data_IF_126240465233
#
_entry.id   IF_126240465233
#
_cell.length_a   1.000
_cell.length_b   1.000
_cell.length_c   1.000
_cell.angle_alpha   90.00
_cell.angle_beta   90.00
_cell.angle_gamma   90.00
#
_symmetry.space_group_name_H-M   'P 1'
#
loop_
_entity.id
_entity.type
_entity.pdbx_description
1 polymer ?
#
# COMPACT_ATOMS: atom_id res chain seq x y z
N UNK A 1 -64.00 6.36 7.49
CA UNK A 1 -62.59 7.42 6.88
C UNK A 1 -61.13 6.37 7.40
N UNK A 2 -60.54 6.54 8.76
CA UNK A 2 -59.29 6.16 8.92
C UNK A 2 -59.07 5.00 8.83
N UNK A 3 -60.07 3.87 8.81
CA UNK A 3 -59.60 2.42 8.29
C UNK A 3 -59.00 2.31 7.13
N UNK A 4 -59.49 3.04 5.84
CA UNK A 4 -59.40 2.96 4.55
C UNK A 4 -57.77 3.26 4.80
N UNK A 5 -57.65 4.56 5.62
CA UNK A 5 -56.81 5.17 5.24
C UNK A 5 -55.36 4.29 5.94
N UNK A 6 -55.64 4.12 6.94
CA UNK A 6 -54.09 2.90 7.63
C UNK A 6 -54.10 1.75 6.60
N UNK A 7 -55.27 1.25 5.61
CA UNK A 7 -54.98 0.24 4.88
C UNK A 7 -53.99 0.46 3.57
N UNK A 8 -54.60 1.86 3.41
CA UNK A 8 -53.58 2.16 2.08
C UNK A 8 -52.02 2.48 2.14
N UNK A 9 -51.97 3.17 3.79
CA UNK A 9 -50.61 3.08 4.38
C UNK A 9 -49.59 1.93 4.64
N UNK A 10 -50.00 0.62 4.96
CA UNK A 10 -49.75 -0.81 5.31
C UNK A 10 -49.53 -0.99 4.01
N UNK A 11 -50.00 -0.81 2.60
CA UNK A 11 -49.92 -1.22 1.65
C UNK A 11 -48.74 -0.46 0.58
N UNK A 12 -48.61 0.92 0.72
CA UNK A 12 -47.58 2.19 0.47
C UNK A 12 -46.03 1.04 0.98
N UNK A 13 -46.51 0.89 2.44
CA UNK A 13 -44.89 0.56 3.30
C UNK A 13 -44.08 -0.84 2.47
N UNK A 14 -45.40 -1.85 2.13
CA UNK A 14 -45.10 -3.37 1.85
C UNK A 14 -45.03 -2.59 0.07
N UNK A 15 -45.09 -1.64 -0.61
CA UNK A 15 -45.07 -1.77 -1.93
C UNK A 15 -43.05 -1.11 -1.90
N UNK A 16 -43.33 -0.34 -1.04
CA UNK A 16 -42.01 0.53 -0.83
C UNK A 16 -40.72 -0.68 -0.08
N UNK A 17 -40.93 -1.54 0.32
CA UNK A 17 -40.12 -2.63 1.23
C UNK A 17 -40.03 -3.74 0.04
N UNK A 18 -41.15 -4.18 -0.97
CA UNK A 18 -40.75 -4.89 -2.16
C UNK A 18 -39.69 -4.35 -3.56
N UNK A 19 -40.29 -3.20 -3.50
CA UNK A 19 -38.98 -2.24 -4.63
C UNK A 19 -37.88 -2.45 -3.68
N UNK A 20 -37.34 -1.91 -2.87
CA UNK A 20 -36.08 -1.94 -2.42
C UNK A 20 -35.41 -3.58 -2.44
N UNK A 21 -36.21 -4.20 -1.82
CA UNK A 21 -35.78 -5.48 -2.11
C UNK A 21 -35.46 -6.08 -3.60
N UNK A 22 -36.74 -5.48 -4.57
CA UNK A 22 -36.60 -5.86 -5.82
C UNK A 22 -34.44 -4.92 -6.14
N UNK A 23 -34.74 -3.37 -5.91
CA UNK A 23 -33.56 -2.90 -6.38
C UNK A 23 -32.33 -3.51 -5.62
N UNK A 24 -32.77 -4.56 -4.61
CA UNK A 24 -31.25 -4.98 -3.61
C UNK A 24 -30.86 -6.35 -4.41
N UNK A 25 -31.81 -7.17 -5.17
CA UNK A 25 -31.90 -8.22 -5.99
C UNK A 25 -30.87 -8.09 -7.47
N UNK A 26 -31.35 -6.78 -7.86
CA UNK A 26 -31.34 -6.40 -9.24
C UNK A 26 -29.53 -5.98 -9.24
N UNK A 27 -29.17 -5.30 -8.07
CA UNK A 27 -27.87 -4.95 -7.27
C UNK A 27 -27.09 -6.11 -7.19
N UNK A 28 -27.56 -6.85 -6.22
CA UNK A 28 -26.81 -8.52 -6.34
C UNK A 28 -26.68 -8.94 -7.17
N UNK A 29 -27.15 -9.04 -8.75
CA UNK A 29 -26.92 -9.85 -9.63
C UNK A 29 -25.72 -8.65 -10.50
N UNK A 30 -26.08 -8.06 -9.87
CA UNK A 30 -24.60 -6.83 -10.89
C UNK A 30 -23.26 -7.30 -10.41
N UNK A 31 -23.15 -7.84 -9.18
CA UNK A 31 -21.64 -8.27 -8.46
C UNK A 31 -21.31 -9.72 -7.59
N UNK A 32 -20.30 -10.14 -7.81
CA UNK A 32 -20.51 -11.50 -6.98
C UNK A 32 -20.56 -10.82 -5.51
N UNK A 33 -21.08 -12.00 -4.75
CA UNK A 33 -21.26 -11.37 -3.09
C UNK A 33 -19.48 -11.30 -3.04
N UNK A 34 -19.52 -10.42 -1.32
CA UNK A 34 -18.41 -10.23 -1.19
C UNK A 34 -18.13 -11.14 0.04
N UNK A 35 -17.03 -11.63 0.71
CA UNK A 35 -16.90 -12.19 1.66
C UNK A 35 -17.14 -11.27 3.17
N UNK A 36 -17.36 -11.99 4.20
CA UNK A 36 -17.86 -11.53 5.12
C UNK A 36 -17.60 -12.72 6.25
N UNK A 37 -17.11 -11.66 7.41
CA UNK A 37 -16.79 -12.03 8.69
C UNK A 37 -18.02 -11.37 9.55
N UNK A 38 -18.89 -12.23 10.04
CA UNK A 38 -20.19 -11.62 11.21
C UNK A 38 -20.85 -10.64 9.87
N UNK A 39 -20.54 -9.62 10.32
CA UNK A 39 -21.40 -8.50 9.68
C UNK A 39 -20.40 -7.91 8.66
N UNK A 40 -18.93 -7.71 9.11
CA UNK A 40 -18.17 -7.15 8.20
C UNK A 40 -17.54 -7.66 6.57
N UNK A 41 -17.68 -6.96 6.22
CA UNK A 41 -17.23 -7.15 4.74
C UNK A 41 -15.80 -7.08 4.60
N UNK A 42 -15.03 -7.68 4.46
CA UNK A 42 -13.49 -8.07 4.50
C UNK A 42 -12.69 -7.68 2.95
N UNK A 43 -12.18 -6.61 3.46
CA UNK A 43 -11.94 -5.57 1.82
C UNK A 43 -9.91 -5.99 2.27
N UNK A 44 -9.41 -5.04 0.98
CA UNK A 44 -7.66 -5.24 1.16
C UNK A 44 -7.03 -4.36 2.08
N UNK A 45 -6.53 -4.28 2.39
CA UNK A 45 -6.19 -3.28 3.28
C UNK A 45 -4.51 -2.69 3.64
N UNK A 46 -4.22 -2.04 3.47
CA UNK A 46 -2.81 -1.42 3.39
C UNK A 46 -1.67 -1.95 4.51
N UNK A 47 -1.93 -2.24 5.37
CA UNK A 47 -1.37 -3.17 6.15
C UNK A 47 -0.84 -4.79 5.22
N UNK A 48 0.45 -5.12 5.27
CA UNK A 48 0.89 -6.12 4.42
C UNK A 48 0.51 -7.55 5.22
N UNK A 49 1.27 -7.39 6.92
CA UNK A 49 1.67 -8.06 7.17
C UNK A 49 1.14 -8.39 8.60
N UNK A 50 -0.03 -9.41 8.47
CA UNK A 50 -1.31 -9.83 9.06
C UNK A 50 -2.25 -8.71 9.75
N UNK A 51 -2.70 -7.99 8.59
CA UNK A 51 -3.77 -7.11 9.09
C UNK A 51 -4.85 -7.54 9.71
N UNK A 52 -5.01 -6.77 10.61
CA UNK A 52 -6.84 -6.72 11.58
C UNK A 52 -7.70 -6.55 9.65
N UNK A 53 -8.24 -7.64 9.39
CA UNK A 53 -9.55 -7.86 8.48
C UNK A 53 -10.70 -7.30 9.37
N UNK A 54 -10.95 -7.55 10.40
CA UNK A 54 -12.26 -7.50 11.00
C UNK A 54 -12.00 -6.11 11.38
N UNK A 55 -11.35 -5.13 11.96
CA UNK A 55 -11.25 -3.65 12.04
C UNK A 55 -11.78 -2.94 11.33
N UNK A 56 -12.54 -2.25 12.11
CA UNK A 56 -12.81 -0.69 11.28
C UNK A 56 -11.86 -0.30 10.72
N UNK A 57 -11.79 1.02 9.78
CA UNK A 57 -11.59 1.62 9.37
C UNK A 57 -11.04 3.17 10.26
N UNK A 58 -9.92 3.43 10.82
CA UNK A 58 -9.67 4.72 11.93
C UNK A 58 -9.08 5.75 10.91
N UNK A 59 -10.53 6.81 11.38
CA UNK A 59 -10.70 7.77 10.84
C UNK A 59 -10.13 8.88 11.56
N UNK A 60 -8.89 9.34 11.21
CA UNK A 60 -7.62 10.75 12.00
C UNK A 60 -6.96 11.53 10.95
N UNK A 61 -6.80 12.52 11.78
CA UNK A 61 -6.18 13.66 10.93
C UNK A 61 -4.45 13.55 11.66
N UNK A 62 -3.95 12.57 12.43
CA UNK A 62 -2.85 12.92 12.71
C UNK A 62 -2.17 10.59 13.02
N UNK A 63 -2.11 10.04 12.29
CA UNK A 63 -1.48 9.26 12.52
C UNK A 63 -0.04 8.42 13.76
N UNK A 64 0.74 9.84 13.69
CA UNK A 64 1.34 10.09 14.44
C UNK A 64 1.19 9.64 15.84
N UNK A 65 -0.67 10.63 16.89
CA UNK A 65 -0.99 10.30 18.04
C UNK A 65 -1.68 9.17 18.03
N UNK A 66 -2.30 8.62 16.77
CA UNK A 66 -2.81 7.57 16.98
C UNK A 66 -1.57 6.24 17.75
N UNK A 67 -0.75 5.98 16.64
CA UNK A 67 0.39 4.73 16.95
C UNK A 67 0.81 5.69 18.31
N UNK A 68 1.11 6.64 18.73
CA UNK A 68 1.59 7.38 20.29
C UNK A 68 0.82 6.47 21.04
N UNK A 69 -0.57 6.73 20.93
CA UNK A 69 -1.70 5.97 21.93
C UNK A 69 -1.74 4.88 21.65
N UNK A 70 -1.63 3.62 20.47
CA UNK A 70 -1.44 2.25 20.49
C UNK A 70 0.14 1.63 21.27
N UNK A 71 0.90 2.45 21.18
CA UNK A 71 2.45 1.81 21.82
C UNK A 71 2.17 2.11 23.00
N UNK A 72 1.41 3.19 23.65
CA UNK A 72 1.60 3.18 25.20
C UNK A 72 0.50 2.56 25.73
N UNK A 73 -0.64 2.08 25.42
CA UNK A 73 -1.26 1.08 25.62
C UNK A 73 -0.56 -0.38 25.74
N UNK A 74 0.19 -0.65 24.47
CA UNK A 74 0.62 -2.05 24.20
C UNK A 74 1.60 -2.00 24.85
N UNK A 75 2.20 -0.95 26.05
CA UNK A 75 3.26 -1.20 26.77
C UNK A 75 4.91 -1.27 26.21
N UNK A 76 4.51 -0.81 24.83
CA UNK A 76 5.93 -0.67 23.81
C UNK A 76 6.96 0.29 24.53
N UNK A 77 7.27 0.64 25.73
CA UNK A 77 8.07 2.11 25.70
C UNK A 77 9.10 2.05 24.94
N UNK A 78 10.13 1.14 24.52
CA UNK A 78 11.68 1.07 23.68
C UNK A 78 10.67 1.50 22.12
N UNK A 79 9.62 0.94 21.89
CA UNK A 79 9.05 1.47 20.41
C UNK A 79 8.83 2.65 20.64
N UNK A 80 7.83 3.15 21.67
CA UNK A 80 7.66 4.43 21.89
C UNK A 80 8.47 5.93 21.43
N UNK A 81 9.84 5.49 22.19
CA UNK A 81 11.06 6.68 22.03
C UNK A 81 11.13 6.65 20.85
N UNK A 82 11.37 5.79 20.36
CA UNK A 82 11.45 5.76 18.64
C UNK A 82 10.50 6.45 17.76
N UNK A 83 9.49 6.19 18.10
CA UNK A 83 8.23 6.61 17.48
C UNK A 83 8.11 8.50 17.64
N UNK A 84 8.22 8.96 18.64
CA UNK A 84 8.77 10.22 19.09
C UNK A 84 9.68 10.81 18.41
N UNK A 85 11.11 10.12 18.27
CA UNK A 85 12.38 10.69 17.46
C UNK A 85 11.53 10.78 16.18
N UNK A 86 11.14 9.67 15.64
CA UNK A 86 10.91 9.98 14.22
C UNK A 86 9.34 11.04 14.19
N UNK A 87 9.19 11.50 14.85
CA UNK A 87 8.04 12.26 14.71
C UNK A 87 8.85 13.64 15.20
N UNK A 88 9.07 13.74 16.26
CA UNK A 88 10.26 14.79 16.01
C UNK A 88 11.22 15.25 14.73
N UNK A 89 12.35 14.30 14.52
CA UNK A 89 12.77 14.41 12.70
C UNK A 89 11.48 14.68 11.53
N UNK A 90 10.66 14.24 11.87
CA UNK A 90 9.75 14.82 10.55
C UNK A 90 8.86 16.49 10.76
N UNK A 91 8.86 16.94 12.04
CA UNK A 91 8.54 18.02 12.28
C UNK A 91 10.02 18.89 12.19
N UNK A 92 11.11 18.89 12.41
CA UNK A 92 11.99 19.39 11.84
C UNK A 92 12.38 19.27 10.16
N UNK A 93 12.44 18.59 9.64
CA UNK A 93 12.02 18.51 8.27
C UNK A 93 11.47 18.78 7.35
N UNK A 94 9.89 19.23 7.60
CA UNK A 94 8.89 20.62 7.16
C UNK A 94 9.06 21.43 6.99
N UNK A 95 10.23 22.20 8.18
CA UNK A 95 11.00 23.61 8.22
C UNK A 95 12.07 23.68 7.00
N UNK A 96 12.77 22.94 6.52
CA UNK A 96 13.99 22.55 6.14
C UNK A 96 14.01 22.87 4.49
N UNK A 97 14.67 23.63 3.65
CA UNK A 97 14.85 23.42 2.25
C UNK A 97 15.15 22.32 1.99
N UNK A 98 14.76 22.36 0.66
CA UNK A 98 14.82 20.80 0.01
C UNK A 98 15.91 19.58 -0.20
N UNK A 99 17.24 20.38 -0.06
CA UNK A 99 18.45 20.18 -0.32
C UNK A 99 18.45 19.36 1.33
N UNK A 100 18.57 20.15 1.85
CA UNK A 100 18.83 19.58 3.71
C UNK A 100 17.62 18.33 4.13
N UNK A 101 16.14 18.36 3.32
CA UNK A 101 15.38 17.85 4.12
C UNK A 101 15.49 16.10 4.09
N UNK A 102 16.54 15.66 2.74
CA UNK A 102 16.66 14.23 2.98
C UNK A 102 17.47 13.65 4.77
N UNK A 103 18.86 14.54 4.78
CA UNK A 103 18.87 13.99 6.03
C UNK A 103 18.16 13.73 7.31
N UNK A 104 16.93 14.68 7.59
CA UNK A 104 16.18 14.67 8.79
C UNK A 104 15.06 13.79 8.51
N UNK A 105 14.54 13.82 6.63
CA UNK A 105 13.54 12.81 6.71
C UNK A 105 14.24 11.20 6.72
N UNK A 106 15.67 11.17 6.50
CA UNK A 106 16.55 9.71 6.62
C UNK A 106 16.46 9.36 8.29
N UNK A 107 16.42 9.96 9.19
CA UNK A 107 16.65 9.71 10.90
C UNK A 107 14.73 9.63 10.99
N UNK A 108 14.12 10.09 10.31
CA UNK A 108 12.89 10.01 10.78
C UNK A 108 12.61 8.50 9.93
N UNK A 109 13.12 7.98 9.22
CA UNK A 109 12.40 6.64 8.17
C UNK A 109 12.82 5.73 9.32
N UNK A 110 14.22 6.23 9.75
CA UNK A 110 15.18 5.04 10.58
C UNK A 110 14.51 4.64 11.62
N UNK A 111 14.01 5.85 12.73
CA UNK A 111 13.53 5.79 14.12
C UNK A 111 12.25 5.15 13.52
N UNK A 112 11.68 5.26 12.83
CA UNK A 112 10.03 4.92 12.33
C UNK A 112 10.30 3.46 12.20
N UNK A 113 11.22 3.11 11.53
CA UNK A 113 10.97 1.15 11.10
C UNK A 113 11.83 0.78 12.59
N UNK A 114 12.67 1.51 13.26
CA UNK A 114 13.04 0.95 14.60
C UNK A 114 11.79 0.84 15.65
N UNK A 115 10.71 1.57 15.45
CA UNK A 115 9.77 1.90 16.46
C UNK A 115 8.83 0.42 15.82
N UNK A 116 8.97 0.08 14.79
CA UNK A 116 7.84 -0.77 14.12
C UNK A 116 8.60 -2.35 14.43
N UNK A 117 9.84 -2.25 14.71
CA UNK A 117 11.07 -3.92 14.50
C UNK A 117 10.77 -3.90 16.58
N UNK A 118 10.67 -2.55 17.18
CA UNK A 118 10.53 -3.24 18.56
C UNK A 118 9.25 -3.40 18.93
N UNK A 119 8.39 -2.74 18.08
CA UNK A 119 6.60 -3.16 18.37
C UNK A 119 6.19 -4.88 18.11
N UNK A 120 7.06 -5.33 16.87
CA UNK A 120 7.46 -6.68 16.70
C UNK A 120 8.06 -7.20 16.88
N UNK A 121 8.84 -7.14 18.36
CA UNK A 121 10.03 -7.66 18.75
C UNK A 121 10.56 -8.67 17.91
N UNK A 122 11.29 -7.58 16.57
CA UNK A 122 11.84 -8.08 15.89
C UNK A 122 13.66 -7.64 16.57
N UNK A 123 14.61 -8.89 16.56
CA UNK A 123 15.53 -8.40 16.49
C UNK A 123 16.49 -8.16 14.96
N UNK A 124 17.35 -6.40 15.29
CA UNK A 124 18.17 -6.25 14.26
C UNK A 124 19.80 -4.95 14.88
N UNK A 125 20.58 -5.09 13.96
CA UNK A 125 21.71 -4.29 14.34
C UNK A 125 21.44 -3.07 13.82
N UNK A 126 21.99 -1.91 14.89
CA UNK A 126 22.00 -1.02 14.82
C UNK A 126 22.48 0.46 13.49
N UNK A 127 23.20 -0.77 13.10
CA UNK A 127 23.49 -0.20 11.77
C UNK A 127 22.59 0.03 10.62
N UNK A 128 22.53 1.21 9.65
CA UNK A 128 21.88 1.45 8.57
C UNK A 128 21.18 0.20 7.52
N UNK A 129 21.77 -0.47 7.74
CA UNK A 129 21.35 -1.82 6.88
C UNK A 129 21.40 -1.82 4.65
N UNK A 130 21.85 -0.67 4.70
CA UNK A 130 22.70 -0.11 3.60
C UNK A 130 23.66 1.11 3.10
N UNK A 131 23.47 1.19 2.39
CA UNK A 131 24.81 2.07 1.95
C UNK A 131 25.09 2.56 0.18
N UNK A 132 25.24 4.14 0.21
CA UNK A 132 25.22 4.26 -1.15
C UNK A 132 26.69 4.41 -1.55
N UNK A 133 26.89 4.57 -3.01
CA UNK A 133 27.86 4.30 -3.77
C UNK A 133 27.38 5.54 -5.27
N UNK A 134 28.70 6.29 -5.43
CA UNK A 134 28.43 7.10 -6.59
C UNK A 134 29.50 6.67 -8.09
N UNK A 135 29.03 6.35 -8.89
CA UNK A 135 30.11 5.80 -10.05
C UNK A 135 30.53 6.86 -10.90
N UNK A 136 31.79 7.06 -10.74
CA UNK A 136 32.66 8.25 -11.34
C UNK A 136 31.74 8.73 -12.99
N UNK A 137 31.68 9.54 -13.18
CA UNK A 137 31.33 10.35 -14.67
C UNK A 137 29.96 11.00 -14.62
N UNK A 138 29.08 10.97 -15.46
CA UNK A 138 27.98 12.14 -15.37
C UNK A 138 27.26 12.24 -14.34
N UNK A 139 26.60 13.44 -13.42
CA UNK A 139 25.84 13.61 -12.67
C UNK A 139 24.34 13.00 -13.24
N UNK A 140 23.98 11.90 -12.86
CA UNK A 140 22.86 11.68 -13.14
C UNK A 140 22.19 10.13 -12.17
N UNK A 141 20.97 10.37 -12.04
CA UNK A 141 20.60 9.27 -10.77
C UNK A 141 20.96 7.54 -10.89
N UNK A 142 21.04 7.27 -12.57
CA UNK A 142 21.40 6.10 -12.74
C UNK A 142 23.10 5.53 -12.07
N UNK A 143 24.28 6.78 -11.82
CA UNK A 143 25.32 6.68 -11.46
C UNK A 143 25.11 6.72 -10.28
N UNK A 144 24.06 6.94 -9.78
CA UNK A 144 23.21 6.86 -7.78
C UNK A 144 23.26 5.17 -7.73
N UNK A 145 24.38 4.36 -7.03
CA UNK A 145 24.14 2.88 -6.99
C UNK A 145 24.04 2.81 -5.22
N UNK A 146 22.82 1.73 -4.77
CA UNK A 146 21.94 2.00 -3.35
C UNK A 146 22.62 0.42 -3.32
N UNK A 147 23.32 -0.21 -2.11
CA UNK A 147 23.46 -1.73 -1.83
C UNK A 147 22.82 -1.65 -0.80
N UNK A 148 21.79 -2.78 -0.53
CA UNK A 148 20.67 -3.12 0.25
C UNK A 148 21.48 -4.49 1.34
N UNK A 149 22.60 -4.26 2.90
CA UNK A 149 22.99 -5.16 3.22
C UNK A 149 22.38 -6.09 4.13
N UNK A 150 22.73 -7.60 4.16
CA UNK A 150 22.46 -8.89 4.89
C UNK A 150 22.01 -7.78 6.53
N UNK A 151 22.35 -7.04 7.00
CA UNK A 151 22.22 -6.75 8.66
C UNK A 151 22.14 -5.23 8.37
N UNK A 152 21.47 -4.94 9.88
CA UNK A 152 20.98 -3.90 9.80
C UNK A 152 19.77 -3.41 10.12
N UNK A 153 19.11 -2.21 10.20
CA UNK A 153 17.98 -1.59 10.50
C UNK A 153 17.33 -2.15 8.99
N UNK A 154 17.39 -1.78 8.09
CA UNK A 154 16.63 -1.97 6.98
C UNK A 154 16.82 -3.47 6.62
N UNK A 155 17.81 -4.29 7.03
CA UNK A 155 17.67 -6.13 6.80
C UNK A 155 16.63 -6.29 7.80
N UNK A 156 16.49 -5.85 8.87
CA UNK A 156 15.03 -5.88 9.55
C UNK A 156 13.89 -5.55 9.28
N UNK A 157 13.78 -4.63 8.46
CA UNK A 157 12.55 -4.37 7.84
C UNK A 157 12.20 -5.19 6.72
N UNK A 158 13.23 -5.66 5.76
CA UNK A 158 13.23 -6.52 4.37
C UNK A 158 12.53 -7.71 5.42
N UNK A 159 13.30 -8.25 6.89
CA UNK A 159 12.60 -9.59 7.10
C UNK A 159 11.27 -9.65 7.83
N UNK A 160 10.90 -8.61 8.57
CA UNK A 160 9.83 -8.36 8.90
C UNK A 160 8.83 -8.49 7.52
N UNK A 161 8.91 -7.91 6.45
CA UNK A 161 7.98 -7.67 5.15
C UNK A 161 8.20 -9.40 4.32
N UNK A 162 9.05 -10.43 4.94
CA UNK A 162 9.08 -11.59 4.58
C UNK A 162 10.23 -11.31 3.24
N UNK A 163 10.76 -10.61 3.22
CA UNK A 163 11.81 -10.28 2.05
C UNK A 163 13.45 -10.09 2.25
N UNK A 164 13.69 -10.96 2.79
CA UNK A 164 15.13 -11.23 3.14
C UNK A 164 15.99 -10.82 2.55
N UNK A 165 17.45 -9.86 2.55
CA UNK A 165 18.16 -9.40 1.65
C UNK A 165 18.88 -10.49 1.74
N UNK A 166 19.50 -11.05 0.67
CA UNK A 166 19.92 -12.19 0.59
C UNK A 166 21.90 -12.04 1.19
N UNK A 167 22.41 -13.20 1.66
CA UNK A 167 24.19 -12.92 1.30
C UNK A 167 24.58 -11.95 0.43
N UNK A 168 25.74 -11.12 0.80
CA UNK A 168 26.09 -10.44 0.15
C UNK A 168 25.40 -9.26 -0.47
N UNK A 169 24.12 -9.00 -0.42
CA UNK A 169 23.48 -7.94 -0.30
C UNK A 169 22.93 -7.59 -1.97
N UNK A 170 22.61 -6.46 -2.46
CA UNK A 170 21.73 -6.61 -3.22
C UNK A 170 21.82 -4.98 -4.10
N UNK A 171 22.43 -4.89 -5.09
CA UNK A 171 22.85 -3.99 -5.76
C UNK A 171 21.78 -3.19 -6.70
N UNK A 172 21.23 -1.71 -6.32
CA UNK A 172 20.37 -1.12 -7.36
C UNK A 172 20.79 0.29 -7.61
N UNK A 173 20.13 1.10 -8.55
CA UNK A 173 20.46 2.16 -9.11
C UNK A 173 19.08 2.87 -8.68
N UNK A 174 19.75 4.36 -7.71
CA UNK A 174 18.33 5.01 -7.50
C UNK A 174 17.46 5.28 -8.80
N UNK A 175 17.53 5.60 -9.83
CA UNK A 175 16.86 5.55 -10.87
C UNK A 175 15.83 4.40 -11.15
N UNK A 176 15.74 3.20 -10.69
CA UNK A 176 15.43 2.62 -11.06
C UNK A 176 14.35 1.65 -9.83
N UNK A 177 14.98 2.39 -8.19
CA UNK A 177 14.22 2.52 -7.03
C UNK A 177 13.03 3.42 -7.34
N UNK A 178 13.47 4.53 -7.85
CA UNK A 178 12.55 5.53 -7.85
C UNK A 178 11.14 4.85 -8.71
N UNK A 179 11.59 4.54 -10.02
CA UNK A 179 10.86 3.55 -11.01
C UNK A 179 9.50 2.70 -10.60
N UNK A 180 10.16 2.26 -9.06
CA UNK A 180 9.55 1.27 -8.48
C UNK A 180 8.44 2.11 -7.45
N UNK A 181 8.17 3.30 -7.52
CA UNK A 181 7.59 3.85 -6.26
C UNK A 181 6.37 4.31 -7.15
N UNK A 182 4.94 3.76 -6.44
CA UNK A 182 3.91 4.09 -7.38
C UNK A 182 3.09 5.52 -6.83
N UNK A 183 3.46 6.10 -6.06
CA UNK A 183 3.53 7.25 -5.48
C UNK A 183 4.51 9.07 -6.31
N UNK A 184 5.00 8.58 -6.85
CA UNK A 184 5.81 8.96 -7.70
C UNK A 184 6.14 8.97 -9.23
N UNK A 185 4.86 7.75 -9.23
CA UNK A 185 5.43 6.89 -10.61
C UNK A 185 4.95 7.83 -11.85
N UNK A 186 3.91 8.36 -11.35
CA UNK A 186 3.41 9.50 -12.81
C UNK A 186 4.70 10.77 -12.99
N UNK A 187 5.14 10.91 -12.05
CA UNK A 187 6.34 12.41 -12.04
C UNK A 187 7.75 11.49 -12.86
N UNK A 188 7.59 10.14 -12.61
CA UNK A 188 8.63 9.56 -13.73
C UNK A 188 8.63 9.17 -14.29
N UNK A 189 7.74 8.72 -15.13
CA UNK A 189 7.22 8.80 -16.37
C UNK A 189 7.19 10.30 -17.49
N UNK A 190 6.68 11.10 -16.59
CA UNK A 190 6.71 12.50 -17.26
C UNK A 190 8.08 13.02 -17.51
N UNK A 191 9.26 12.71 -16.39
CA UNK A 191 11.05 12.83 -16.74
C UNK A 191 11.72 11.84 -17.45
N UNK A 192 11.11 10.31 -17.69
CA UNK A 192 11.48 9.60 -18.71
C UNK A 192 9.84 9.07 -19.37
N UNK A 193 9.96 9.90 -20.41
CA UNK A 193 9.04 9.47 -21.35
C UNK A 193 8.67 8.04 -22.12
N UNK A 194 9.62 7.35 -22.06
CA UNK A 194 9.66 6.26 -23.27
C UNK A 194 9.85 5.11 -21.91
N UNK A 195 9.90 5.09 -20.32
CA UNK A 195 9.43 4.07 -19.91
C UNK A 195 7.89 3.85 -19.76
N UNK A 196 8.26 2.28 -19.60
CA UNK A 196 7.15 1.59 -19.74
C UNK A 196 6.15 1.68 -18.20
N UNK A 197 5.00 1.98 -18.44
CA UNK A 197 3.96 2.25 -17.25
C UNK A 197 4.05 0.93 -16.49
N UNK A 198 4.35 1.03 -15.13
CA UNK A 198 4.34 -0.12 -14.13
C UNK A 198 3.22 -0.49 -13.04
N UNK A 199 2.39 0.78 -13.03
CA UNK A 199 1.50 0.42 -12.39
C UNK A 199 0.31 0.61 -12.87
N UNK A 200 -0.90 0.16 -12.68
CA UNK A 200 -2.55 0.41 -13.30
C UNK A 200 -3.35 0.44 -12.22
N UNK A 201 -4.02 2.41 -12.58
CA UNK A 201 -4.86 2.31 -11.45
C UNK A 201 -6.15 1.42 -11.11
N UNK A 202 -6.70 1.05 -9.93
CA UNK A 202 -8.06 -0.06 -9.97
C UNK A 202 -8.87 0.83 -9.02
N UNK A 203 -10.03 0.22 -9.44
CA UNK A 203 -11.22 0.84 -8.23
C UNK A 203 -11.38 -0.81 -7.57
N UNK A 204 -11.86 -0.64 -6.59
CA UNK A 204 -12.43 -1.27 -5.43
C UNK A 204 -12.27 -2.96 -4.99
N UNK A 205 -10.84 -2.95 -4.74
CA UNK A 205 -10.13 -4.22 -4.83
C UNK A 205 -11.09 -4.95 -3.46
N UNK A 206 -11.59 -6.37 -3.56
CA UNK A 206 -12.65 -6.32 -2.82
C UNK A 206 -12.06 -8.20 -2.69
N UNK A 207 -12.47 -8.79 -2.16
CA UNK A 207 -12.42 -10.24 -1.74
C UNK A 207 -13.76 -10.78 -1.81
N UNK A 208 -13.95 -11.59 -3.04
CA UNK A 208 -15.75 -12.33 -3.02
C UNK A 208 -15.22 -13.74 -2.99
N UNK A 209 -16.63 -14.49 -3.08
CA UNK A 209 -16.34 -15.94 -3.14
C UNK A 209 -17.33 -16.69 -4.30
N UNK A 210 -17.50 -17.79 -4.50
CA UNK A 210 -18.35 -18.59 -5.21
C UNK A 210 -19.21 -19.54 -3.55
N UNK A 211 -20.17 -19.49 -3.65
CA UNK A 211 -20.89 -20.39 -2.64
C UNK A 211 -20.69 -21.73 -3.12
N UNK A 212 -21.15 -21.93 -4.15
CA UNK A 212 -21.37 -23.18 -4.84
C UNK A 212 -20.17 -24.36 -4.63
N UNK A 213 -18.97 -23.44 -5.09
CA UNK A 213 -17.71 -24.15 -5.32
C UNK A 213 -16.76 -23.82 -3.26
N UNK A 214 -17.65 -23.11 -2.95
CA UNK A 214 -16.59 -22.94 -1.56
C UNK A 214 -15.14 -22.31 -1.50
N UNK A 215 -15.29 -21.34 -2.44
CA UNK A 215 -13.67 -20.60 -2.99
C UNK A 215 -14.09 -19.29 -2.42
N UNK A 216 -12.72 -18.32 -2.74
CA UNK A 216 -13.13 -17.22 -2.89
C UNK A 216 -11.48 -16.23 -3.16
N UNK A 217 -11.50 -15.07 -3.87
CA UNK A 217 -10.32 -14.81 -4.42
C UNK A 217 -10.46 -13.54 -4.15
N UNK A 218 -9.81 -12.53 -4.71
CA UNK A 218 -9.54 -10.92 -4.79
C UNK A 218 -9.90 -10.77 -6.19
N UNK A 219 -11.09 -9.18 -6.55
CA UNK A 219 -11.59 -8.73 -7.59
C UNK A 219 -11.03 -7.54 -7.33
N UNK A 220 -11.00 -6.71 -8.92
CA UNK A 220 -11.05 -5.58 -8.76
C UNK A 220 -11.24 -5.02 -10.39
N UNK A 221 -11.92 -3.78 -10.30
CA UNK A 221 -12.15 -3.16 -11.59
C UNK A 221 -10.98 -2.30 -12.59
N UNK A 222 -10.90 -2.19 -13.59
CA UNK A 222 -9.72 -1.18 -14.46
C UNK A 222 -10.25 0.13 -14.60
N UNK A 223 -10.01 1.31 -14.36
CA UNK A 223 -10.07 2.42 -14.62
C UNK A 223 -10.27 2.41 -16.32
N UNK A 224 -11.30 3.48 -16.79
CA UNK A 224 -11.42 3.86 -18.46
C UNK A 224 -10.43 3.27 -19.39
N UNK A 225 -9.20 4.50 -19.08
CA UNK A 225 -8.39 4.56 -19.53
C UNK A 225 -6.88 3.26 -19.80
N UNK A 226 -7.26 2.61 -19.31
CA UNK A 226 -6.56 0.51 -18.93
C UNK A 226 -7.21 -0.29 -19.08
N UNK A 227 -8.55 -0.14 -19.48
CA UNK A 227 -9.15 -0.94 -20.59
C UNK A 227 -9.25 -1.87 -21.60
N UNK A 228 -7.14 -1.87 -22.00
CA UNK A 228 -7.24 -2.30 -23.15
C UNK A 228 -6.87 -4.21 -23.01
N UNK A 229 -7.19 -4.64 -24.72
CA UNK A 229 -6.89 -6.05 -24.09
C UNK A 229 -5.47 -6.13 -24.39
N UNK A 230 -4.59 -5.78 -24.73
CA UNK A 230 -3.11 -5.77 -24.87
C UNK A 230 -2.12 -5.68 -23.41
N UNK A 231 -3.32 -4.49 -22.25
CA UNK A 231 -2.70 -4.57 -21.14
C UNK A 231 -3.26 -5.82 -20.07
N UNK A 232 -4.44 -6.41 -20.18
CA UNK A 232 -4.88 -7.38 -19.70
C UNK A 232 -4.41 -8.60 -20.08
N UNK A 233 -4.14 -9.15 -21.19
CA UNK A 233 -3.47 -9.83 -21.42
C UNK A 233 -1.81 -10.19 -20.69
N UNK A 234 -0.88 -9.38 -20.96
CA UNK A 234 -0.22 -9.18 -20.28
C UNK A 234 -0.36 -8.82 -18.46
N UNK A 235 -1.59 -9.04 -17.79
CA UNK A 235 -0.92 -9.47 -16.18
C UNK A 235 -1.06 -10.74 -16.15
N UNK A 236 0.03 -11.15 -15.14
CA UNK A 236 0.71 -12.33 -14.83
C UNK A 236 -0.68 -12.91 -13.64
N UNK A 237 -1.22 -13.92 -13.74
CA UNK A 237 -2.10 -14.10 -12.96
C UNK A 237 -3.44 -13.69 -12.86
N UNK A 238 -3.37 -12.89 -13.41
CA UNK A 238 -5.18 -11.97 -13.46
C UNK A 238 -5.78 -12.45 -14.96
N UNK A 239 -6.91 -12.19 -14.56
CA UNK A 239 -8.04 -12.74 -15.89
C UNK A 239 -9.19 -11.91 -15.96
N UNK A 240 -10.09 -11.69 -16.57
CA UNK A 240 -11.60 -11.33 -16.69
C UNK A 240 -12.22 -12.39 -16.36
N UNK A 241 -13.10 -12.03 -15.30
CA UNK A 241 -14.36 -13.19 -14.41
C UNK A 241 -15.50 -12.90 -15.79
N UNK A 242 -15.78 -13.73 -15.82
CA UNK A 242 -16.80 -14.02 -16.94
C UNK A 242 -18.19 -13.77 -16.50
N UNK A 243 -18.20 -14.25 -15.13
CA UNK A 243 -19.91 -12.81 -14.61
C UNK A 243 -20.24 -11.95 -14.44
N UNK A 244 -19.05 -10.97 -15.43
CA UNK A 244 -19.67 -9.96 -15.81
C UNK A 244 -19.42 -9.46 -17.00
N UNK A 245 -19.73 -10.39 -18.11
CA UNK A 245 -19.53 -10.35 -19.81
C UNK A 245 -20.68 -9.70 -20.04
N UNK A 246 -22.14 -10.33 -19.25
CA UNK A 246 -22.84 -9.48 -19.65
C UNK A 246 -23.93 -8.76 -18.80
N UNK A 247 -23.19 -8.04 -17.95
CA UNK A 247 -23.16 -6.37 -17.26
C UNK A 247 -22.37 -5.16 -17.08
N UNK A 248 -21.76 -5.38 -18.52
CA UNK A 248 -20.97 -4.47 -19.10
C UNK A 248 -19.75 -4.06 -18.29
N UNK A 249 -19.40 -4.48 -17.30
CA UNK A 249 -18.45 -4.35 -16.37
C UNK A 249 -17.24 -5.28 -16.87
N UNK A 250 -15.88 -4.77 -16.29
CA UNK A 250 -14.81 -5.20 -17.13
C UNK A 250 -14.11 -5.36 -15.41
N UNK A 251 -14.24 -6.42 -15.04
CA UNK A 251 -13.88 -6.74 -13.35
C UNK A 251 -12.67 -7.84 -13.59
N UNK A 252 -11.41 -7.63 -13.38
CA UNK A 252 -10.70 -8.69 -13.45
C UNK A 252 -10.53 -9.15 -12.20
N UNK A 253 -10.09 -10.58 -11.81
CA UNK A 253 -9.97 -11.28 -10.80
C UNK A 253 -8.47 -12.19 -10.53
N UNK A 254 -7.68 -12.38 -9.20
CA UNK A 254 -6.80 -13.17 -9.08
C UNK A 254 -6.93 -14.37 -9.82
N UNK A 255 -6.35 -15.54 -10.55
CA UNK A 255 -6.84 -16.64 -10.85
C UNK A 255 -6.41 -17.28 -9.79
N UNK A 256 -5.57 -17.63 -9.09
CA UNK A 256 -5.05 -18.34 -7.63
C UNK A 256 -6.82 -18.16 -6.83
N UNK A 257 -7.11 -19.10 -6.24
CA UNK A 257 -8.30 -18.75 -4.74
C UNK A 257 -7.86 -20.07 -4.01
N UNK A 258 -8.58 -19.20 -2.86
CA UNK A 258 -8.75 -20.01 -1.77
C UNK A 258 -9.72 -20.51 -1.45
N UNK A 259 -9.75 -22.07 -0.65
CA UNK A 259 -10.83 -22.57 0.13
C UNK A 259 -11.64 -21.58 1.32
N UNK A 260 -13.10 -21.30 1.12
CA UNK A 260 -13.58 -20.46 2.22
C UNK A 260 -15.13 -20.84 2.37
N UNK A 261 -15.22 -21.22 3.65
CA UNK A 261 -16.77 -21.50 4.13
C UNK A 261 -17.11 -21.03 5.28
N UNK A 262 -17.83 -20.13 5.03
CA UNK A 262 -18.52 -19.29 6.52
C UNK A 262 -20.09 -19.58 6.27
N UNK A 263 -20.39 -20.71 7.10
CA UNK A 263 -22.24 -20.66 7.12
C UNK A 263 -21.79 -19.33 7.98
N UNK A 264 -23.24 -18.87 7.48
CA UNK A 264 -23.74 -17.77 8.42
C UNK A 264 -22.99 -16.38 8.75
N UNK A 265 -21.98 -16.49 7.60
CA UNK A 265 -20.90 -15.16 7.59
C UNK A 265 -20.08 -15.48 8.59
N UNK A 266 -19.62 -17.01 9.24
CA UNK A 266 -19.05 -16.82 10.54
C UNK A 266 -18.12 -18.09 9.79
N UNK A 267 -16.78 -17.70 9.34
CA UNK A 267 -15.91 -18.54 8.81
C UNK A 267 -15.19 -19.50 9.59
N UNK A 268 -14.87 -20.26 9.41
CA UNK A 268 -14.05 -21.63 10.03
C UNK A 268 -12.80 -20.94 10.21
N UNK A 269 -12.03 -21.77 11.14
CA UNK A 269 -10.39 -21.46 11.38
C UNK A 269 -9.65 -21.70 10.50
N UNK A 270 -10.27 -22.25 9.80
CA UNK A 270 -9.46 -23.05 8.40
C UNK A 270 -9.46 -21.97 7.47
N UNK A 271 -10.84 -22.06 6.88
CA UNK A 271 -10.70 -20.48 5.87
C UNK A 271 -10.05 -19.35 6.73
N UNK A 272 -9.94 -18.56 7.21
CA UNK A 272 -9.84 -17.47 7.95
C UNK A 272 -7.99 -17.97 7.96
N UNK A 273 -7.37 -19.25 8.14
CA UNK A 273 -5.94 -19.61 7.62
C UNK A 273 -6.10 -19.65 6.41
N UNK A 274 -7.16 -19.99 5.70
CA UNK A 274 -6.55 -20.03 3.82
C UNK A 274 -7.02 -18.01 3.40
N UNK A 275 -7.54 -18.10 4.06
CA UNK A 275 -7.60 -15.91 3.61
C UNK A 275 -6.30 -15.54 4.08
N UNK A 276 -5.85 -16.04 4.87
CA UNK A 276 -4.22 -15.05 5.46
C UNK A 276 -2.93 -15.90 4.83
N UNK A 277 -3.36 -16.87 3.83
CA UNK A 277 -2.27 -16.79 3.06
C UNK A 277 -2.28 -17.21 2.27
N UNK A 278 -3.86 -17.01 1.64
CA UNK A 278 -3.60 -15.99 0.21
C UNK A 278 -3.66 -14.38 0.08
N UNK A 279 -3.57 -14.02 1.04
CA UNK A 279 -3.49 -12.52 1.25
C UNK A 279 -2.27 -12.45 1.23
N UNK A 280 -1.48 -12.98 1.97
CA UNK A 280 0.16 -12.55 1.99
C UNK A 280 0.77 -12.65 0.67
N UNK A 281 0.05 -13.65 -0.24
CA UNK A 281 0.83 -14.11 -1.89
C UNK A 281 0.15 -12.76 -2.55
N UNK A 282 -0.73 -12.00 -1.97
CA UNK A 282 -1.46 -11.33 -3.27
C UNK A 282 -1.17 -10.02 -3.31
N UNK A 283 -1.25 -9.89 -1.54
CA UNK A 283 -1.23 -8.08 -1.01
C UNK A 283 -0.04 -7.50 -1.88
N UNK A 284 1.21 -7.67 -2.05
CA UNK A 284 1.90 -7.28 -2.37
C UNK A 284 2.35 -6.74 -3.68
N UNK A 285 1.29 -7.10 -4.99
CA UNK A 285 0.94 -6.99 -6.26
C UNK A 285 0.30 -5.68 -5.95
N UNK A 286 -0.48 -5.14 -5.12
CA UNK A 286 -1.51 -4.07 -4.94
C UNK A 286 -0.48 -3.05 -4.10
N UNK A 287 -0.27 -1.73 -5.13
CA UNK A 287 0.32 0.01 -4.30
C UNK A 287 -1.23 0.33 -3.90
N UNK A 288 -0.41 0.88 -2.44
CA UNK A 288 -1.53 1.93 -1.72
C UNK A 288 -1.21 3.39 -1.85
N UNK A 289 -1.70 4.39 -2.54
CA UNK A 289 -1.05 5.16 -2.54
C UNK A 289 -1.77 6.32 -1.63
N UNK A 290 -1.42 7.17 -0.44
CA UNK A 290 -1.87 7.94 0.41
C UNK A 290 -2.32 9.05 0.14
N UNK A 291 -4.14 9.09 0.32
CA UNK A 291 -4.33 10.27 -0.34
C UNK A 291 -5.59 10.22 0.56
N UNK A 292 -6.53 11.42 0.64
CA UNK A 292 -8.00 12.00 1.48
C UNK A 292 -9.20 10.72 0.57
N UNK A 293 -8.52 9.67 -0.84
CA UNK A 293 -9.32 9.17 -1.31
C UNK A 293 -8.38 7.42 -1.71
N UNK A 294 -9.40 6.44 -1.48
CA UNK A 294 -8.62 4.97 -1.52
C UNK A 294 -8.25 4.82 -3.08
N UNK A 295 -6.84 4.98 -3.44
CA UNK A 295 -6.43 4.87 -4.52
C UNK A 295 -5.43 3.58 -3.95
N UNK A 296 -5.96 2.72 -5.06
CA UNK A 296 -4.51 1.91 -5.39
C UNK A 296 -4.39 1.08 -6.84
N UNK A 297 -3.94 0.60 -6.81
CA UNK A 297 -2.62 0.22 -7.77
C UNK A 297 -2.57 -0.87 -7.87
N UNK A 298 -2.26 -1.80 -9.30
CA UNK A 298 -1.46 -2.95 -9.46
C UNK A 298 -0.42 -2.85 -9.98
N UNK A 299 0.81 -3.57 -9.32
CA UNK A 299 2.20 -3.53 -9.81
C UNK A 299 2.03 -4.55 -11.24
N UNK A 300 2.34 -4.28 -12.37
CA UNK A 300 3.00 -4.93 -13.74
C UNK A 300 4.43 -5.66 -13.08
N UNK A 301 4.21 -6.93 -13.84
CA UNK A 301 5.23 -8.12 -13.47
C UNK A 301 6.16 -8.18 -14.64
N UNK A 302 7.83 -8.53 -14.97
CA UNK A 302 8.22 -9.01 -16.11
C UNK A 302 8.58 -7.83 -16.53
N UNK A 303 8.38 -6.48 -16.39
CA UNK A 303 8.44 -5.52 -16.81
C UNK A 303 10.41 -5.04 -16.49
N UNK A 304 11.29 -4.56 -17.92
CA UNK A 304 12.03 -4.50 -17.40
C UNK A 304 12.61 -2.87 -16.53
N UNK A 305 13.84 -3.09 -15.59
CA UNK A 305 13.57 -2.29 -14.23
C UNK A 305 12.98 -2.86 -13.11
N UNK A 306 11.62 -3.24 -13.36
CA UNK A 306 10.90 -4.05 -12.22
C UNK A 306 11.81 -5.01 -11.08
N UNK A 307 11.69 -4.10 -10.11
CA UNK A 307 12.35 -4.43 -8.70
C UNK A 307 11.01 -5.10 -7.93
N UNK A 308 11.02 -6.66 -7.23
CA UNK A 308 10.39 -7.02 -6.77
C UNK A 308 11.06 -7.09 -5.13
N UNK A 309 10.77 -5.83 -4.76
CA UNK A 309 10.93 -5.82 -3.18
C UNK A 309 9.62 -4.58 -2.94
N UNK A 310 9.35 -4.63 -1.38
CA UNK A 310 8.41 -3.68 -0.84
C UNK A 310 8.86 -2.35 -1.06
N UNK A 311 7.48 -1.24 -1.02
CA UNK A 311 8.47 -0.12 -1.42
C UNK A 311 8.42 1.01 -0.14
N UNK A 312 8.36 -0.04 0.62
CA UNK A 312 8.78 0.61 2.09
C UNK A 312 10.37 0.51 2.37
N UNK A 313 11.06 -0.58 1.93
CA UNK A 313 12.05 -1.02 1.47
C UNK A 313 13.15 0.36 0.90
N UNK A 314 12.43 0.38 -0.46
CA UNK A 314 12.67 1.01 -1.38
C UNK A 314 13.01 2.81 -1.18
N UNK A 315 11.79 2.98 -0.40
CA UNK A 315 11.28 4.30 0.18
C UNK A 315 12.73 4.31 1.35
N UNK A 316 12.64 3.64 1.62
CA UNK A 316 14.05 4.05 3.33
C UNK A 316 15.50 3.77 2.33
N UNK A 317 15.74 3.02 1.23
CA UNK A 317 16.74 3.41 0.71
C UNK A 317 17.30 4.47 0.09
N UNK A 318 16.41 4.64 -0.73
CA UNK A 318 16.58 5.95 -1.82
C UNK A 318 16.94 7.15 -0.96
N UNK A 319 16.16 7.27 0.36
CA UNK A 319 15.91 8.52 1.08
C UNK A 319 17.13 8.32 1.58
N UNK A 320 18.10 7.04 2.61
CA UNK A 320 19.85 6.82 2.75
C UNK A 320 20.28 7.53 1.76
N UNK A 321 20.06 7.33 0.19
CA UNK A 321 21.14 7.75 -0.61
C UNK A 321 20.98 9.36 -0.66
N UNK A 322 20.34 9.67 -0.75
CA UNK A 322 19.72 11.33 -0.65
C UNK A 322 20.31 12.12 0.71
N UNK A 323 20.24 11.54 1.46
CA UNK A 323 20.70 11.94 2.98
C UNK A 323 22.66 11.73 2.96
N UNK A 324 22.73 10.92 2.28
CA UNK A 324 24.32 10.93 2.41
C UNK A 324 25.12 11.60 0.95
N UNK A 325 24.12 12.01 0.29
CA UNK A 325 24.38 13.14 -0.92
C UNK A 325 24.27 14.76 -0.03
N UNK A 326 23.21 14.78 1.07
CA UNK A 326 23.29 15.94 1.41
C UNK A 326 24.30 16.28 2.31
N UNK A 327 24.90 15.29 3.51
CA UNK A 327 25.26 15.30 4.31
C UNK A 327 27.41 15.26 3.57
N UNK A 328 27.53 14.75 2.52
CA UNK A 328 28.75 14.13 2.37
C UNK A 328 28.99 14.96 0.70
N UNK A 329 28.12 15.21 -0.12
CA UNK A 329 28.75 15.72 -1.15
C UNK A 329 26.65 16.53 -1.98
N UNK A 330 27.26 17.99 -0.66
CA UNK A 330 25.36 18.26 -1.01
C UNK A 330 25.72 19.64 -2.68
N UNK A 331 26.59 19.71 -3.48
CA UNK A 331 27.00 20.04 -4.27
C UNK A 331 26.45 18.84 -5.65
N UNK A 332 26.64 17.56 -5.23
CA UNK A 332 26.39 16.76 -6.33
C UNK A 332 24.96 17.04 -5.85
N UNK A 333 24.05 16.57 -5.01
CA UNK A 333 22.82 16.78 -4.77
C UNK A 333 21.85 18.21 -5.25
N UNK A 334 22.26 18.97 -4.75
CA UNK A 334 21.77 20.89 -6.08
C UNK A 334 22.08 20.24 -7.38
N UNK A 335 22.84 19.74 -7.82
CA UNK A 335 23.03 19.39 -9.41
C UNK A 335 21.85 18.55 -9.94
N UNK A 336 21.64 17.23 -9.03
CA UNK A 336 20.51 16.75 -9.31
C UNK A 336 19.02 17.20 -9.27
N UNK A 337 18.99 18.31 -8.27
CA UNK A 337 17.98 19.16 -7.66
C UNK A 337 17.65 20.09 -8.57
N UNK A 338 18.73 20.66 -9.81
CA UNK A 338 18.55 21.67 -10.86
C UNK A 338 18.57 20.99 -12.19
N UNK A 339 18.52 19.64 -12.24
CA UNK A 339 18.30 18.87 -14.08
C UNK A 339 17.43 18.53 -13.88
N UNK A 340 17.59 17.82 -15.06
CA UNK A 340 16.63 16.61 -15.80
C UNK A 340 15.74 15.84 -14.70
N UNK A 341 16.36 15.73 -13.45
CA UNK A 341 15.81 14.66 -12.55
C UNK A 341 14.95 15.20 -11.65
N UNK A 342 15.08 17.00 -11.53
CA UNK A 342 14.77 17.64 -10.60
C UNK A 342 13.16 17.53 -9.89
N UNK A 343 12.33 17.38 -10.67
CA UNK A 343 10.62 17.34 -10.68
C UNK A 343 10.68 15.82 -9.94
N UNK A 344 11.67 14.92 -10.77
CA UNK A 344 11.19 13.58 -9.99
C UNK A 344 11.95 13.40 -8.66
N UNK A 345 12.88 13.93 -7.87
CA UNK A 345 13.34 13.56 -7.15
C UNK A 345 12.95 14.95 -5.84
N UNK A 346 11.94 16.18 -6.22
CA UNK A 346 11.59 16.59 -5.50
C UNK A 346 10.20 16.51 -4.94
N UNK A 347 9.62 15.62 -5.62
CA UNK A 347 8.31 14.88 -5.20
C UNK A 347 8.61 13.66 -4.74
N UNK A 348 9.72 12.85 -5.06
CA UNK A 348 9.84 11.99 -3.84
C UNK A 348 10.44 12.49 -2.53
N UNK A 349 10.80 13.50 -2.36
CA UNK A 349 11.54 14.22 -1.25
C UNK A 349 9.65 14.48 -0.88
N UNK A 350 9.01 15.55 -1.02
CA UNK A 350 7.87 15.88 -0.94
C UNK A 350 7.00 14.57 -0.25
N UNK A 351 7.09 13.68 -1.33
CA UNK A 351 5.38 12.78 -0.62
C UNK A 351 5.81 11.70 0.30
N UNK A 352 7.36 11.03 0.13
CA UNK A 352 7.82 9.84 0.52
C UNK A 352 7.45 9.65 1.92
N UNK A 353 7.35 11.02 2.76
CA UNK A 353 7.24 10.69 4.31
C UNK A 353 6.11 10.42 4.51
N UNK A 354 4.60 10.97 3.72
CA UNK A 354 3.53 10.69 4.28
C UNK A 354 3.15 9.74 4.06
N UNK A 355 3.30 8.81 2.75
CA UNK A 355 3.58 7.43 2.19
C UNK A 355 4.12 6.55 3.46
N UNK A 356 5.09 6.95 3.76
CA UNK A 356 6.11 5.90 4.46
C UNK A 356 5.46 5.83 5.81
N UNK A 357 5.33 6.88 6.24
CA UNK A 357 4.55 7.37 7.64
C UNK A 357 3.49 6.11 7.52
N UNK A 358 2.58 6.36 6.73
CA UNK A 358 1.28 5.79 6.89
C UNK A 358 1.14 4.79 6.64
N UNK A 359 2.28 3.77 6.11
CA UNK A 359 2.40 2.27 6.09
C UNK A 359 3.42 1.57 7.18
N UNK A 360 4.31 2.51 7.76
CA UNK A 360 4.91 2.09 8.83
C UNK A 360 3.69 2.40 10.03
N UNK A 361 2.86 3.00 10.09
CA UNK A 361 1.59 2.95 11.00
C UNK A 361 0.70 1.96 10.74
N UNK A 362 0.41 2.15 10.00
CA UNK A 362 -0.74 0.82 9.30
C UNK A 362 0.29 -0.74 9.84
N UNK A 363 1.45 -1.32 9.54
CA UNK A 363 2.19 -2.29 10.37
C UNK A 363 2.37 -2.11 11.57
N UNK A 364 2.52 -0.82 11.82
CA UNK A 364 2.82 -1.42 13.83
C UNK A 364 1.12 -1.57 14.52
N UNK A 365 -0.04 -1.20 13.77
CA UNK A 365 -1.35 -1.37 14.59
C UNK A 365 -1.99 -2.43 14.06
N UNK A 366 -1.34 -3.02 12.87
CA UNK A 366 -2.40 -3.48 11.92
C UNK A 366 -3.67 -3.06 11.61
N UNK A 367 -4.00 -1.91 12.11
CA UNK A 367 -4.85 -0.80 11.34
C UNK A 367 -4.99 -0.18 9.93
N UNK A 368 -5.95 -0.15 9.57
CA UNK A 368 -6.29 0.93 8.30
C UNK A 368 -6.65 2.03 8.17
N UNK A 369 -6.02 2.94 7.67
CA UNK A 369 -5.78 4.69 8.46
C UNK A 369 -6.55 5.03 7.34
N UNK A 370 -7.92 6.60 7.50
CA UNK A 370 -8.17 7.40 6.11
C UNK A 370 -8.18 8.95 7.28
N UNK A 371 -8.07 10.25 6.14
CA UNK A 371 -7.93 11.58 6.80
C UNK A 371 -9.67 11.85 7.28
N UNK A 372 -9.71 12.06 8.34
CA UNK A 372 -11.34 12.75 8.84
C UNK A 372 -11.43 13.35 7.74
N UNK A 373 -13.24 13.54 7.86
CA UNK A 373 -13.97 14.25 7.02
C UNK A 373 -14.37 13.96 5.46
N UNK A 374 -13.42 12.51 5.01
CA UNK A 374 -13.90 12.79 3.20
C UNK A 374 -14.46 11.51 3.71
N UNK A 375 -16.01 11.96 2.89
CA UNK A 375 -17.28 10.66 2.32
C UNK A 375 -16.49 10.37 1.20
N UNK A 376 -16.94 8.88 0.31
CA UNK A 376 -16.45 8.92 -0.48
C UNK A 376 -17.98 8.51 -1.78
#
# INVERSE_FOLDING_TARGET
MERRVRKLEANLDKSQSNILNLQKKVFSNKYREQIKWSTDEIRLRKCLVKPDLKKATVLTDSTWRYVWIYLKQNRCESALYYWEQAENFYKASISLPIDARPLTLYYCYLNAVKALLKSKSISFDTKHGVSGERIKGRINIINEKIKLKEKGVLSGLSNYLKEPVPEGGEDYELKDILYNLAYIHRSFCLTFPRSTELYIPIKTPTFVQDKSRKIGWVEFELCDYFKSNTIINNLEGYSEDRFYNDKGKRVLRRNKTFKWEAPRNSPTQKSINNLYSYYEKVRPDFQYIYSPNRLWYLKRKNIRHEINRNPLVLTYAAMHRLSELARYEPKILSQHLERRSSWLISEYIDRSVDQFIDGISSEITKDEFKIAGTRN
#
